data_IF_925582102028
#
_entry.id   IF_925582102028
#
_cell.length_a   1.000
_cell.length_b   1.000
_cell.length_c   1.000
_cell.angle_alpha   90.00
_cell.angle_beta   90.00
_cell.angle_gamma   90.00
#
_symmetry.space_group_name_H-M   'P 1'
#
loop_
_entity.id
_entity.type
_entity.pdbx_description
1 polymer ?
#
# COMPACT_ATOMS: atom_id res chain seq x y z
N UNK A 1 6.82 -17.53 -8.39
CA UNK A 1 6.58 -15.61 -7.70
C UNK A 1 6.53 -15.80 -6.79
N UNK A 2 8.03 -15.38 -6.04
CA UNK A 2 8.13 -15.46 -4.61
C UNK A 2 6.88 -14.69 -3.45
N UNK A 3 6.65 -14.98 -2.62
CA UNK A 3 5.56 -14.15 -2.29
C UNK A 3 6.11 -12.78 -1.42
N UNK A 4 5.41 -11.58 -1.27
CA UNK A 4 5.68 -10.59 -1.09
C UNK A 4 6.08 -10.71 0.12
N UNK A 5 7.06 -9.48 0.67
CA UNK A 5 7.13 -9.68 2.83
C UNK A 5 6.37 -9.25 2.84
N UNK A 6 5.25 -8.37 2.60
CA UNK A 6 4.11 -7.79 3.01
C UNK A 6 2.80 -8.98 3.15
N UNK A 7 2.59 -9.48 1.82
CA UNK A 7 1.82 -10.95 2.45
C UNK A 7 2.41 -11.79 2.97
N UNK A 8 3.54 -12.23 2.97
CA UNK A 8 4.59 -13.17 4.36
C UNK A 8 4.16 -12.95 5.84
N UNK A 9 4.35 -11.02 6.32
CA UNK A 9 3.52 -10.60 7.12
C UNK A 9 2.53 -10.75 7.72
N UNK A 10 1.70 -10.27 6.80
CA UNK A 10 0.07 -9.58 7.08
C UNK A 10 -1.20 -10.68 6.37
N UNK A 11 -0.46 -11.42 5.87
CA UNK A 11 -1.11 -12.55 4.86
C UNK A 11 -2.13 -11.71 3.13
N UNK A 12 -3.15 -11.97 2.51
CA UNK A 12 -3.28 -11.57 1.38
C UNK A 12 -4.10 -10.17 1.56
N UNK A 13 -4.04 -9.36 0.70
CA UNK A 13 -5.34 -7.94 0.95
C UNK A 13 -7.03 -8.72 0.36
N UNK A 14 -7.47 -8.42 0.93
CA UNK A 14 -8.63 -8.98 0.80
C UNK A 14 -9.84 -8.06 -0.61
N UNK A 15 -8.95 -6.78 -0.60
CA UNK A 15 -9.61 -5.87 -1.45
C UNK A 15 -8.61 -5.74 -3.02
N UNK A 16 -7.24 -6.61 -2.90
CA UNK A 16 -6.19 -6.66 -3.46
C UNK A 16 -5.66 -5.30 -3.90
N UNK A 17 -5.88 -3.88 -3.20
CA UNK A 17 -5.63 -3.21 -2.94
C UNK A 17 -4.83 -2.46 -2.23
N UNK A 18 -4.05 -1.71 -1.93
CA UNK A 18 -2.77 -1.00 -0.64
C UNK A 18 -3.21 0.59 -0.77
N UNK A 19 -3.69 1.06 0.23
CA UNK A 19 -3.31 2.68 0.76
C UNK A 19 -2.08 2.90 1.42
N UNK A 20 -1.38 3.88 0.65
CA UNK A 20 -0.30 4.21 1.87
C UNK A 20 -0.62 5.35 2.41
N UNK A 21 0.06 5.28 3.84
CA UNK A 21 0.00 5.91 4.95
C UNK A 21 0.86 7.58 4.79
N UNK A 22 1.46 7.14 4.39
CA UNK A 22 2.46 8.80 3.65
C UNK A 22 1.85 9.75 2.43
N UNK A 23 1.75 9.07 1.73
CA UNK A 23 1.19 10.16 0.39
C UNK A 23 -0.76 9.88 0.08
N UNK A 24 -1.16 9.07 1.22
CA UNK A 24 -2.83 8.17 0.98
C UNK A 24 -3.25 8.33 -0.58
N UNK A 25 -2.55 7.35 -1.26
CA UNK A 25 -2.75 7.28 -2.59
C UNK A 25 -2.71 5.23 -2.27
N UNK A 26 -3.89 5.26 -3.11
CA UNK A 26 -3.97 3.81 -3.54
C UNK A 26 -3.57 3.60 -4.60
N UNK A 27 -3.12 2.26 -4.49
CA UNK A 27 -2.40 1.36 -5.75
C UNK A 27 -2.87 -0.03 -5.61
N UNK A 28 -2.69 -1.12 -6.84
CA UNK A 28 -2.92 -2.28 -6.80
C UNK A 28 -1.56 -2.43 -5.44
N UNK A 29 -2.19 -3.87 -5.33
CA UNK A 29 -1.52 -4.65 -4.17
C UNK A 29 0.26 -4.90 -5.13
N UNK A 30 -0.05 -5.46 -6.24
CA UNK A 30 1.23 -6.25 -7.18
C UNK A 30 2.07 -5.11 -7.75
N UNK A 31 1.43 -3.63 -7.38
CA UNK A 31 2.09 -2.45 -8.01
C UNK A 31 3.15 -1.85 -7.14
N UNK A 32 3.64 -2.57 -5.99
CA UNK A 32 5.19 -1.92 -5.48
C UNK A 32 5.92 -1.52 -5.68
N UNK A 33 7.12 -1.02 -5.54
CA UNK A 33 8.53 -1.00 -5.72
C UNK A 33 9.26 -1.70 -5.51
N UNK A 34 10.49 -2.13 -5.86
CA UNK A 34 11.46 -2.27 -5.06
C UNK A 34 12.71 -1.64 -4.89
N UNK A 35 13.35 -1.57 -3.50
CA UNK A 35 14.57 -1.12 -3.69
C UNK A 35 15.62 -1.75 -2.82
N UNK A 36 16.68 -1.43 -3.04
CA UNK A 36 17.66 -2.14 -2.26
C UNK A 36 18.19 -0.86 -1.08
N UNK A 37 18.15 -1.14 0.20
CA UNK A 37 18.42 -0.03 1.06
C UNK A 37 19.97 -0.26 1.47
N UNK A 38 20.03 0.75 2.25
CA UNK A 38 22.28 0.78 2.17
C UNK A 38 22.42 -0.39 3.41
N UNK A 39 21.67 -1.45 3.89
CA UNK A 39 22.41 -2.48 3.94
C UNK A 39 22.26 -3.62 3.19
N UNK A 40 22.03 -3.29 1.64
CA UNK A 40 21.79 -4.40 0.60
C UNK A 40 20.66 -5.35 0.47
N UNK A 41 19.63 -5.21 1.92
CA UNK A 41 18.05 -5.56 1.40
C UNK A 41 17.48 -5.29 0.78
N UNK A 42 16.13 -5.84 0.26
CA UNK A 42 15.58 -5.53 -0.73
C UNK A 42 14.47 -5.30 0.40
N UNK A 43 13.62 -3.94 -0.21
CA UNK A 43 12.85 -3.40 0.37
C UNK A 43 11.27 -3.48 -0.92
N UNK A 44 10.16 -3.76 -0.10
CA UNK A 44 8.79 -3.26 -0.49
C UNK A 44 8.41 -1.49 -0.21
N UNK A 45 8.39 -1.16 -1.78
CA UNK A 45 8.05 0.63 -1.53
C UNK A 45 6.62 0.92 -2.44
N UNK A 46 5.99 2.02 -1.78
CA UNK A 46 4.74 2.79 -2.60
C UNK A 46 5.29 2.62 -3.65
N UNK A 47 3.86 2.22 -4.40
CA UNK A 47 4.08 2.39 -6.50
C UNK A 47 4.28 3.59 -6.38
N UNK A 48 3.98 4.93 -6.23
CA UNK A 48 4.69 5.97 -6.64
C UNK A 48 6.10 6.36 -5.92
N UNK A 49 6.64 6.78 -6.98
CA UNK A 49 8.46 7.16 -6.70
C UNK A 49 8.35 8.66 -6.48
N UNK A 50 7.49 9.70 -6.15
CA UNK A 50 7.48 10.21 -5.44
C UNK A 50 6.88 10.17 -3.89
N UNK A 51 6.96 9.29 -3.32
CA UNK A 51 6.61 9.03 -2.23
C UNK A 51 7.93 7.57 -1.62
N UNK A 52 8.14 8.03 -0.26
CA UNK A 52 8.91 6.91 0.39
C UNK A 52 8.29 6.00 1.24
N UNK A 53 6.67 5.94 1.29
CA UNK A 53 6.43 4.39 2.24
C UNK A 53 7.22 3.24 2.12
N UNK A 54 7.32 2.64 3.18
CA UNK A 54 7.57 1.42 2.96
C UNK A 54 6.31 0.52 2.62
N UNK A 55 5.99 -0.29 1.59
CA UNK A 55 4.57 -1.19 1.11
C UNK A 55 4.29 -2.28 2.32
N UNK A 56 5.27 -2.62 3.25
CA UNK A 56 5.05 -3.76 4.21
C UNK A 56 4.34 -3.24 5.09
N UNK A 57 4.98 -1.75 5.81
CA UNK A 57 4.17 -1.56 7.73
C UNK A 57 3.27 0.23 7.05
N UNK A 58 3.95 0.36 6.03
CA UNK A 58 3.36 2.05 5.55
C UNK A 58 2.57 1.73 4.60
N UNK A 59 1.28 0.87 4.34
CA UNK A 59 0.64 -0.05 3.85
C UNK A 59 -0.60 -0.19 4.37
N UNK A 60 -1.69 -0.37 4.13
CA UNK A 60 -3.10 -0.66 4.37
C UNK A 60 -3.90 -1.47 3.41
N UNK A 61 -4.80 -2.20 4.22
CA UNK A 61 -5.28 -3.20 3.02
C UNK A 61 -6.59 -1.54 3.12
N UNK A 62 -6.98 -1.46 1.36
CA UNK A 62 -7.96 -0.72 1.43
C UNK A 62 -9.37 -1.08 1.67
N UNK A 63 -10.05 -2.45 2.25
CA UNK A 63 -10.68 -3.30 2.70
C UNK A 63 -11.19 -2.60 4.13
N UNK A 64 -9.73 -2.72 5.01
CA UNK A 64 -9.63 -2.29 6.37
C UNK A 64 -10.14 -0.48 6.42
N UNK A 65 -8.98 -0.05 5.55
CA UNK A 65 -9.28 1.57 5.26
C UNK A 65 -11.12 2.08 5.32
N UNK A 66 -11.77 1.56 4.77
CA UNK A 66 -13.20 1.77 3.85
C UNK A 66 -13.90 1.56 5.38
N UNK A 67 -13.77 0.62 6.35
CA UNK A 67 -14.57 0.61 7.66
C UNK A 67 -14.75 1.32 8.41
N UNK A 68 -13.55 2.80 8.34
CA UNK A 68 -13.84 3.61 8.99
C UNK A 68 -14.34 5.13 7.99
N UNK A 69 -14.46 4.52 6.48
CA UNK A 69 -14.69 5.25 5.54
C UNK A 69 -15.74 5.34 4.64
N UNK A 70 -17.03 5.63 4.85
CA UNK A 70 -18.28 4.90 4.21
C UNK A 70 -18.53 5.56 3.10
N UNK A 71 -17.76 6.44 2.80
CA UNK A 71 -18.02 7.67 1.59
C UNK A 71 -17.21 6.91 0.81
N UNK A 72 -16.20 6.29 1.21
CA UNK A 72 -14.81 5.66 -0.11
C UNK A 72 -15.71 4.69 -0.93
N UNK A 73 -14.89 4.67 -2.04
CA UNK A 73 -15.51 3.78 -3.03
C UNK A 73 -15.45 2.09 -2.66
N UNK A 74 -15.93 1.22 -3.32
CA UNK A 74 -16.23 -0.11 -3.15
C UNK A 74 -14.49 -0.51 -4.13
N UNK A 75 -14.05 0.05 -5.03
CA UNK A 75 -13.06 0.13 -5.21
C UNK A 75 -11.92 1.20 -5.56
N UNK A 76 -10.96 1.16 -5.13
CA UNK A 76 -10.15 2.70 -5.06
C UNK A 76 -9.67 3.04 -6.78
N UNK A 77 -9.52 4.38 -6.91
CA UNK A 77 -9.42 4.89 -8.10
C UNK A 77 -7.42 4.68 -7.90
N UNK A 78 -6.67 4.70 -8.56
CA UNK A 78 -5.26 4.57 -9.04
C UNK A 78 -5.04 5.91 -9.02
N UNK A 79 -3.99 6.35 -7.93
CA UNK A 79 -3.58 7.52 -8.21
C UNK A 79 -4.11 8.31 -6.83
N UNK A 80 -4.93 8.14 -7.12
CA UNK A 80 -6.38 9.25 -6.00
C UNK A 80 -5.97 9.66 -4.74
N UNK A 81 -6.02 10.54 -4.03
CA UNK A 81 -5.99 11.09 -2.79
C UNK A 81 -6.41 10.51 -1.86
N UNK A 82 -6.60 9.62 -0.64
CA UNK A 82 -7.93 9.41 -0.25
C UNK A 82 -7.46 9.71 1.46
N UNK A 83 -7.91 11.13 1.74
CA UNK A 83 -7.34 11.15 3.60
C UNK A 83 -7.90 10.64 4.43
N UNK A 84 -6.97 10.17 5.33
CA UNK A 84 -7.33 9.68 6.52
C UNK A 84 -7.05 10.37 7.74
N UNK A 85 -5.98 11.47 7.48
CA UNK A 85 -5.41 12.81 8.87
C UNK A 85 -6.09 13.51 8.49
N UNK A 86 -6.91 14.27 7.95
CA UNK A 86 -7.45 15.88 7.27
C UNK A 86 -6.16 17.06 6.98
#
# INVERSE_FOLDING_TARGET
>A
MSKSEREAMFGKTESGYLWCLHCERAYKESEYRTEVNRNGDMMEMCHYEDCDGDAVIDAWDWADLKEGHPDYPDNPVEGKVYPQYG
#
